data_IF_671692829631
#
_entry.id   IF_671692829631
#
_cell.length_a   1.000
_cell.length_b   1.000
_cell.length_c   1.000
_cell.angle_alpha   90.00
_cell.angle_beta   90.00
_cell.angle_gamma   90.00
#
_symmetry.space_group_name_H-M   'P 1'
#
loop_
_entity.id
_entity.type
_entity.pdbx_description
1 polymer ?
#
# COMPACT_ATOMS: atom_id res chain seq x y z
N UNK A 1 50.08 41.33 -41.51
CA UNK A 1 50.25 41.06 -40.21
C UNK A 1 48.69 41.51 -39.50
N UNK A 2 47.83 41.09 -39.51
CA UNK A 2 46.67 41.70 -38.72
C UNK A 2 46.18 41.28 -37.39
N UNK A 3 45.40 42.57 -36.67
CA UNK A 3 45.18 42.33 -35.24
C UNK A 3 44.43 41.09 -35.01
N UNK A 4 43.82 40.76 -33.83
CA UNK A 4 43.12 40.01 -33.56
C UNK A 4 42.25 40.50 -32.90
N UNK A 5 40.48 40.69 -32.86
CA UNK A 5 39.73 41.02 -31.82
C UNK A 5 38.85 40.28 -31.06
N UNK A 6 39.00 40.26 -29.85
CA UNK A 6 38.18 39.18 -29.08
C UNK A 6 36.62 40.20 -28.43
N UNK A 7 35.82 39.23 -28.96
CA UNK A 7 34.23 39.78 -28.70
C UNK A 7 33.99 39.16 -27.22
N UNK A 8 33.32 40.31 -26.46
CA UNK A 8 33.22 39.70 -24.78
C UNK A 8 31.98 39.62 -24.82
N UNK A 9 31.15 38.91 -24.42
CA UNK A 9 29.45 38.42 -24.18
C UNK A 9 28.91 39.07 -22.73
N UNK A 10 28.10 39.33 -22.68
CA UNK A 10 27.12 40.00 -21.39
C UNK A 10 26.48 38.94 -21.02
N UNK A 11 26.66 39.09 -19.38
CA UNK A 11 26.18 38.47 -18.26
C UNK A 11 24.80 38.72 -17.79
N UNK A 12 23.88 38.36 -17.00
CA UNK A 12 22.55 37.81 -17.35
C UNK A 12 21.78 39.16 -15.99
N UNK A 13 20.38 39.86 -16.31
CA UNK A 13 19.91 40.11 -15.35
C UNK A 13 19.17 39.55 -13.77
N UNK A 14 19.35 40.19 -12.95
CA UNK A 14 18.93 39.12 -11.77
C UNK A 14 17.46 40.37 -11.61
N UNK A 15 16.39 39.14 -11.43
CA UNK A 15 14.91 39.77 -11.15
C UNK A 15 14.75 39.31 -9.58
N UNK A 16 14.39 40.76 -8.82
CA UNK A 16 14.36 40.45 -7.58
C UNK A 16 12.98 40.49 -7.50
N UNK A 17 12.07 39.89 -6.35
CA UNK A 17 10.72 39.70 -5.75
C UNK A 17 10.59 39.39 -4.38
N UNK A 18 10.22 40.05 -3.74
CA UNK A 18 9.78 40.59 -2.41
C UNK A 18 8.35 40.34 -2.05
N UNK A 19 8.12 39.26 -1.15
CA UNK A 19 6.62 38.80 -1.18
C UNK A 19 6.40 39.23 0.85
N UNK A 20 5.63 40.11 0.75
CA UNK A 20 5.10 40.55 2.47
C UNK A 20 4.35 39.29 2.90
N UNK A 21 4.54 39.30 4.04
CA UNK A 21 3.66 38.18 4.88
C UNK A 21 2.68 39.48 5.34
N UNK A 22 1.56 38.57 5.58
CA UNK A 22 0.03 38.74 6.13
C UNK A 22 -0.91 38.07 6.92
N UNK A 23 -0.94 37.80 8.02
CA UNK A 23 -1.88 37.31 8.70
C UNK A 23 -2.64 38.57 10.22
N UNK A 24 -3.84 38.72 10.37
CA UNK A 24 -3.99 37.79 11.03
C UNK A 24 -5.25 37.68 11.47
N UNK A 25 -6.19 36.63 12.65
CA UNK A 25 -7.21 35.85 13.10
C UNK A 25 -8.81 36.80 12.50
N UNK A 26 -9.06 35.08 12.55
CA UNK A 26 -10.58 34.99 12.99
C UNK A 26 -10.62 33.86 13.92
N UNK A 27 -11.68 33.87 14.97
CA UNK A 27 -11.54 33.37 16.08
C UNK A 27 -13.41 32.27 15.88
N UNK A 28 -12.72 31.20 16.06
CA UNK A 28 -13.91 30.52 15.82
C UNK A 28 -14.55 29.35 17.06
N UNK A 29 -15.77 29.62 17.13
CA UNK A 29 -16.19 28.65 18.20
C UNK A 29 -16.47 27.11 18.32
N UNK A 30 -16.37 25.87 18.17
CA UNK A 30 -17.29 24.97 18.39
C UNK A 30 -18.52 24.71 18.54
N UNK A 31 -19.22 24.28 17.96
CA UNK A 31 -20.61 23.48 18.16
C UNK A 31 -20.35 21.92 18.33
N UNK A 32 -20.92 21.57 19.11
CA UNK A 32 -21.08 20.61 19.99
C UNK A 32 -21.30 19.46 18.95
N UNK A 33 -20.21 18.66 17.99
CA UNK A 33 -20.19 18.02 17.45
C UNK A 33 -20.18 15.97 18.35
N UNK A 34 -21.41 15.83 18.31
CA UNK A 34 -21.37 14.53 18.59
C UNK A 34 -21.89 13.56 17.26
N UNK A 35 -20.33 12.71 17.15
CA UNK A 35 -20.47 11.94 15.75
C UNK A 35 -21.30 11.08 16.00
N UNK A 36 -22.74 10.52 14.90
CA UNK A 36 -23.55 9.39 14.65
C UNK A 36 -22.46 8.04 14.99
N UNK A 37 -23.08 7.21 15.17
CA UNK A 37 -22.43 6.12 15.75
C UNK A 37 -22.04 5.22 13.91
N UNK A 38 -20.54 4.71 14.21
CA UNK A 38 -20.15 4.12 13.33
C UNK A 38 -20.83 3.12 12.50
N UNK A 39 -20.49 3.81 11.37
CA UNK A 39 -21.10 2.83 10.51
C UNK A 39 -19.42 2.31 9.96
N UNK A 40 -19.94 1.00 10.27
CA UNK A 40 -18.52 -0.47 9.65
C UNK A 40 -19.08 -0.03 8.03
N UNK A 41 -17.65 -0.15 7.74
CA UNK A 41 -17.46 0.07 6.21
C UNK A 41 -17.62 -1.57 5.96
N UNK A 42 -18.95 -1.92 6.01
CA UNK A 42 -19.76 -3.41 5.38
C UNK A 42 -19.15 -2.82 3.88
N UNK A 43 -18.45 -3.25 3.13
CA UNK A 43 -18.60 -4.10 1.91
C UNK A 43 -20.22 -4.84 2.01
N UNK A 44 -21.09 -4.66 1.78
CA UNK A 44 -22.29 -5.40 1.85
C UNK A 44 -21.49 -6.79 1.61
N UNK A 45 -22.09 -8.03 2.58
CA UNK A 45 -22.17 -8.94 2.23
C UNK A 45 -22.71 -9.33 1.23
N UNK A 46 -21.71 -10.25 0.25
CA UNK A 46 -22.17 -10.49 -1.25
C UNK A 46 -23.56 -11.00 -1.34
N UNK A 47 -24.11 -10.11 -2.08
CA UNK A 47 -25.72 -10.47 -1.88
C UNK A 47 -26.12 -11.58 -3.38
N UNK A 48 -24.84 -11.36 -4.12
CA UNK A 48 -24.77 -12.42 -5.24
C UNK A 48 -24.80 -13.77 -4.55
N UNK A 49 -25.37 -15.01 -5.13
CA UNK A 49 -24.88 -16.65 -5.01
C UNK A 49 -23.73 -16.82 -5.38
N UNK A 50 -22.61 -17.26 -4.85
CA UNK A 50 -21.07 -17.40 -5.16
C UNK A 50 -21.65 -18.24 -6.56
N UNK A 51 -20.77 -17.83 -7.16
CA UNK A 51 -20.40 -18.67 -8.77
C UNK A 51 -19.83 -19.91 -8.42
N UNK A 52 -20.88 -21.16 -8.97
CA UNK A 52 -20.53 -22.31 -8.45
C UNK A 52 -19.30 -22.88 -9.67
N UNK A 53 -19.34 -22.44 -10.85
CA UNK A 53 -18.68 -22.94 -11.87
C UNK A 53 -17.95 -21.60 -12.61
N UNK A 54 -16.87 -21.76 -12.28
CA UNK A 54 -15.57 -20.87 -12.81
C UNK A 54 -15.62 -20.93 -14.38
N UNK A 55 -16.00 -19.29 -14.73
CA UNK A 55 -15.66 -19.07 -16.77
C UNK A 55 -14.89 -19.36 -16.57
N UNK A 56 -13.24 -18.93 -16.11
CA UNK A 56 -12.26 -18.48 -16.43
C UNK A 56 -11.16 -18.97 -15.05
N UNK A 57 -10.19 -18.71 -16.19
CA UNK A 57 -8.83 -18.79 -15.10
C UNK A 57 -8.83 -18.14 -13.74
N UNK A 58 -8.86 -17.51 -13.60
CA UNK A 58 -9.25 -15.90 -12.60
C UNK A 58 -10.20 -16.85 -11.09
N UNK A 59 -11.44 -16.97 -11.65
CA UNK A 59 -12.60 -17.22 -10.84
C UNK A 59 -12.15 -18.48 -10.32
N UNK A 60 -11.14 -19.55 -11.18
CA UNK A 60 -10.93 -20.69 -10.46
C UNK A 60 -10.36 -20.67 -9.76
N UNK A 61 -9.24 -19.27 -9.98
CA UNK A 61 -7.91 -19.54 -8.78
C UNK A 61 -8.83 -18.70 -7.74
N UNK A 62 -9.73 -18.16 -7.51
CA UNK A 62 -10.41 -17.32 -6.60
C UNK A 62 -11.20 -18.03 -5.83
N UNK A 63 -12.00 -18.94 -6.65
CA UNK A 63 -12.42 -19.68 -5.46
C UNK A 63 -11.92 -21.07 -4.96
N UNK A 64 -10.09 -21.07 -4.80
CA UNK A 64 -9.40 -21.96 -3.93
C UNK A 64 -8.57 -21.39 -2.70
N UNK A 65 -9.42 -19.82 -2.89
CA UNK A 65 -8.93 -18.88 -1.70
C UNK A 65 -9.25 -19.61 -0.33
N UNK A 66 -9.04 -19.16 0.95
CA UNK A 66 -9.49 -20.04 2.04
C UNK A 66 -10.63 -19.23 1.85
N UNK A 67 -11.98 -19.84 2.59
CA UNK A 67 -13.22 -19.31 2.96
C UNK A 67 -13.45 -17.89 3.71
N UNK A 68 -11.91 -17.50 4.67
CA UNK A 68 -12.05 -16.55 5.69
C UNK A 68 -12.01 -15.24 4.51
N UNK A 69 -11.33 -15.72 3.33
CA UNK A 69 -10.93 -14.16 2.30
C UNK A 69 -11.98 -13.99 1.70
N UNK A 70 -12.54 -12.49 1.92
CA UNK A 70 -13.68 -12.33 1.28
C UNK A 70 -13.57 -11.32 0.37
N UNK A 71 -13.68 -11.63 -0.78
CA UNK A 71 -14.02 -11.71 -2.35
C UNK A 71 -14.65 -10.33 -2.58
N UNK A 72 -14.28 -9.42 -3.01
CA UNK A 72 -15.19 -8.20 -3.76
C UNK A 72 -16.52 -9.41 -4.75
N UNK A 73 -17.59 -8.56 -4.95
CA UNK A 73 -18.29 -9.23 -6.17
C UNK A 73 -17.53 -8.84 -7.42
N UNK A 74 -17.09 -7.58 -7.36
CA UNK A 74 -16.51 -7.15 -8.98
C UNK A 74 -15.72 -7.77 -9.27
N UNK A 75 -14.54 -8.73 -8.82
CA UNK A 75 -13.63 -9.62 -9.08
C UNK A 75 -14.72 -11.36 -9.90
N UNK A 76 -16.28 -11.13 -9.69
CA UNK A 76 -16.71 -12.13 -10.37
C UNK A 76 -18.01 -11.55 -11.24
N UNK A 77 -17.49 -10.72 -12.49
CA UNK A 77 -18.41 -9.81 -12.69
C UNK A 77 -19.55 -10.88 -13.54
N UNK A 78 -20.89 -9.89 -13.39
CA UNK A 78 -21.72 -10.82 -14.26
C UNK A 78 -21.46 -10.03 -16.18
N UNK A 79 -22.17 -10.91 -16.96
CA UNK A 79 -22.09 -10.54 -18.56
C UNK A 79 -22.49 -8.91 -18.47
N UNK A 80 -23.67 -8.77 -17.71
CA UNK A 80 -24.15 -7.29 -18.00
C UNK A 80 -22.97 -6.22 -17.39
N UNK A 81 -22.28 -6.43 -16.50
CA UNK A 81 -20.86 -5.88 -16.17
C UNK A 81 -20.46 -5.66 -17.30
N UNK A 82 -19.40 -7.13 -17.37
CA UNK A 82 -18.44 -7.10 -18.77
C UNK A 82 -19.06 -6.31 -20.23
N UNK A 83 -20.69 -6.26 -20.52
CA UNK A 83 -20.95 -5.61 -21.55
C UNK A 83 -21.09 -3.82 -21.11
N UNK A 84 -21.30 -3.74 -19.74
CA UNK A 84 -21.14 -2.13 -19.64
C UNK A 84 -19.72 -1.32 -19.46
N UNK A 85 -18.74 -2.44 -19.17
CA UNK A 85 -17.40 -2.36 -19.39
C UNK A 85 -16.91 -1.73 -20.84
N UNK A 86 -17.13 -2.89 -21.59
CA UNK A 86 -16.85 -3.39 -23.11
C UNK A 86 -17.89 -2.02 -23.34
N UNK A 87 -18.61 -1.63 -23.54
CA UNK A 87 -19.41 -0.09 -23.91
C UNK A 87 -18.63 0.53 -24.03
N UNK A 88 -18.21 1.19 -22.29
CA UNK A 88 -17.57 2.02 -21.97
C UNK A 88 -16.16 2.50 -22.94
N UNK A 89 -15.39 1.04 -22.78
CA UNK A 89 -14.32 0.62 -23.92
C UNK A 89 -15.11 1.02 -25.62
N UNK A 90 -16.14 1.42 -25.56
CA UNK A 90 -16.06 1.95 -27.32
C UNK A 90 -16.74 0.63 -27.88
N UNK A 91 -16.85 -0.39 -27.35
CA UNK A 91 -17.36 -1.49 -28.68
C UNK A 91 -18.88 -1.20 -28.91
N UNK A 92 -19.00 -1.46 -29.22
CA UNK A 92 -20.63 -1.63 -29.85
C UNK A 92 -21.85 -3.03 -29.57
N UNK A 93 -23.10 -3.09 -29.59
CA UNK A 93 -23.82 -3.76 -29.02
C UNK A 93 -23.82 -4.79 -29.82
N UNK A 94 -23.77 -5.42 -31.13
CA UNK A 94 -23.13 -6.76 -31.75
C UNK A 94 -21.64 -6.97 -31.44
N UNK A 95 -20.98 -6.08 -31.28
CA UNK A 95 -19.79 -7.10 -30.94
C UNK A 95 -19.49 -7.35 -29.17
N UNK A 96 -20.66 -6.84 -27.99
CA UNK A 96 -20.38 -7.52 -26.63
C UNK A 96 -20.22 -9.39 -26.05
N UNK A 97 -20.71 -10.07 -27.16
CA UNK A 97 -20.76 -11.43 -27.23
C UNK A 97 -19.24 -11.79 -27.34
N UNK A 98 -18.49 -11.28 -28.46
CA UNK A 98 -16.73 -11.21 -28.75
C UNK A 98 -16.09 -10.63 -27.51
N UNK A 99 -16.59 -9.60 -27.22
CA UNK A 99 -16.39 -9.15 -26.02
C UNK A 99 -16.16 -9.76 -24.27
N UNK A 100 -16.89 -10.17 -24.45
CA UNK A 100 -17.16 -11.07 -23.30
C UNK A 100 -16.58 -12.02 -23.27
N UNK A 101 -16.40 -12.94 -24.23
CA UNK A 101 -15.27 -14.12 -25.13
C UNK A 101 -13.77 -13.60 -24.70
N UNK A 102 -13.35 -12.37 -25.32
CA UNK A 102 -12.09 -11.38 -25.05
C UNK A 102 -11.85 -11.65 -23.61
N UNK A 103 -12.63 -11.20 -22.85
CA UNK A 103 -12.45 -10.72 -21.68
C UNK A 103 -12.20 -12.03 -20.69
N UNK A 104 -12.79 -13.50 -21.18
CA UNK A 104 -12.43 -14.66 -20.61
C UNK A 104 -10.91 -15.18 -20.85
N UNK A 105 -10.74 -15.17 -22.36
CA UNK A 105 -9.75 -15.59 -23.09
C UNK A 105 -8.34 -14.77 -22.31
N UNK A 106 -8.58 -13.77 -21.85
CA UNK A 106 -7.71 -12.69 -21.63
C UNK A 106 -6.82 -13.10 -20.28
N UNK A 107 -7.96 -13.88 -19.30
CA UNK A 107 -7.58 -14.54 -17.99
C UNK A 107 -7.04 -15.50 -18.00
N UNK A 108 -7.64 -16.65 -19.23
CA UNK A 108 -7.10 -18.02 -19.22
C UNK A 108 -5.67 -17.68 -19.78
N UNK A 109 -5.60 -16.75 -20.97
CA UNK A 109 -3.87 -16.40 -20.99
C UNK A 109 -3.24 -16.44 -20.05
N UNK A 110 -3.44 -15.13 -19.12
CA UNK A 110 -2.28 -14.30 -18.32
C UNK A 110 -2.32 -15.54 -17.48
N UNK A 111 -2.91 -16.49 -17.03
CA UNK A 111 -2.95 -17.55 -16.07
C UNK A 111 -2.16 -18.42 -16.81
N UNK A 112 -2.15 -19.17 -17.86
CA UNK A 112 -1.44 -20.03 -18.64
C UNK A 112 -0.17 -19.21 -19.13
N UNK A 113 0.44 -18.07 -19.47
CA UNK A 113 1.36 -17.53 -19.37
C UNK A 113 2.04 -17.92 -18.08
N UNK A 114 1.69 -17.07 -16.98
CA UNK A 114 2.15 -17.46 -15.66
C UNK A 114 2.68 -18.80 -14.60
N UNK A 115 2.02 -19.72 -16.02
CA UNK A 115 2.26 -21.05 -15.66
C UNK A 115 1.83 -21.63 -14.01
N UNK A 116 0.60 -20.94 -13.56
CA UNK A 116 0.47 -21.20 -12.60
C UNK A 116 -1.11 -21.21 -12.36
N UNK A 117 -2.24 -21.50 -11.25
CA UNK A 117 -3.30 -21.42 -11.16
C UNK A 117 -3.65 -20.96 -9.82
N UNK A 118 -3.32 -20.12 -9.33
CA UNK A 118 -3.44 -19.48 -8.20
C UNK A 118 -2.95 -18.22 -8.32
N UNK A 119 -3.71 -16.94 -7.70
CA UNK A 119 -3.59 -15.69 -7.75
C UNK A 119 -2.66 -15.59 -6.11
N UNK A 120 -1.62 -14.54 -6.20
CA UNK A 120 -0.82 -13.86 -5.14
C UNK A 120 -1.44 -12.89 -4.39
N UNK A 121 -2.40 -13.22 -3.18
CA UNK A 121 -2.86 -12.01 -2.29
C UNK A 121 -1.92 -11.04 -1.76
N UNK A 122 -1.86 -9.70 -1.76
CA UNK A 122 -1.39 -8.76 -1.27
C UNK A 122 -2.16 -8.68 -0.18
N UNK A 123 -1.12 -8.22 0.83
CA UNK A 123 -2.05 -7.25 2.47
C UNK A 123 -2.64 -7.96 3.01
N UNK A 124 -2.76 -9.49 3.52
CA UNK A 124 -3.05 -9.95 4.30
C UNK A 124 -2.37 -10.18 5.64
N UNK A 125 -3.06 -9.96 6.52
CA UNK A 125 -2.52 -10.37 7.73
C UNK A 125 -2.17 -11.91 7.99
N UNK A 126 -1.33 -11.91 8.66
CA UNK A 126 -0.57 -13.19 8.75
C UNK A 126 -1.09 -13.94 9.71
N UNK A 127 -1.21 -15.34 9.11
CA UNK A 127 -2.01 -16.33 9.67
C UNK A 127 -1.22 -17.33 10.80
N UNK A 128 -1.81 -17.84 11.62
CA UNK A 128 -1.16 -18.66 12.51
C UNK A 128 -0.19 -19.74 12.21
N UNK A 129 1.22 -19.40 12.47
CA UNK A 129 2.34 -19.90 11.54
C UNK A 129 2.69 -19.53 11.12
N UNK A 130 2.51 -18.68 10.20
CA UNK A 130 3.47 -17.81 9.76
C UNK A 130 4.20 -16.95 10.37
N UNK A 131 5.82 -16.98 9.45
CA UNK A 131 6.61 -15.99 10.03
C UNK A 131 6.45 -14.88 10.03
N UNK A 132 6.41 -14.38 11.42
CA UNK A 132 6.56 -12.46 11.71
C UNK A 132 7.41 -12.12 12.08
N UNK A 133 7.79 -10.57 12.23
CA UNK A 133 9.12 -10.27 13.32
C UNK A 133 8.69 -9.01 14.14
N UNK A 134 9.37 -8.95 15.22
CA UNK A 134 8.54 -7.98 16.07
C UNK A 134 9.92 -6.99 16.70
N UNK A 135 8.77 -5.78 16.35
CA UNK A 135 10.21 -4.64 16.88
C UNK A 135 9.71 -3.80 18.09
N UNK A 136 9.91 -4.12 18.98
CA UNK A 136 9.57 -3.34 20.57
C UNK A 136 9.30 -2.08 20.07
N UNK A 137 8.37 -1.53 20.48
CA UNK A 137 8.44 0.66 20.27
C UNK A 137 8.77 0.80 21.85
N UNK A 138 9.70 1.12 22.62
CA UNK A 138 10.08 2.11 23.75
C UNK A 138 8.90 2.52 24.63
N UNK A 139 8.96 2.13 25.71
CA UNK A 139 8.08 3.14 26.79
C UNK A 139 6.30 2.35 26.53
N UNK A 140 6.06 1.41 25.50
CA UNK A 140 4.81 1.17 25.35
C UNK A 140 4.43 -0.59 25.19
N UNK A 141 3.35 -0.52 25.30
CA UNK A 141 3.03 -1.98 24.90
C UNK A 141 2.57 -2.70 23.95
N UNK A 142 3.13 -2.07 23.35
CA UNK A 142 3.13 -2.35 21.47
C UNK A 142 4.17 -2.41 20.33
N UNK A 143 4.52 -3.48 19.69
CA UNK A 143 5.35 -3.37 18.23
C UNK A 143 4.83 -3.10 17.49
N UNK A 144 5.82 -2.99 16.44
CA UNK A 144 5.97 -2.52 14.98
C UNK A 144 5.69 -4.57 14.46
N UNK A 145 4.75 -4.94 14.13
CA UNK A 145 5.20 -6.70 13.98
C UNK A 145 5.30 -6.57 12.19
N UNK A 146 6.18 -6.81 11.22
CA UNK A 146 6.43 -7.18 10.08
C UNK A 146 6.54 -8.83 9.95
N UNK A 147 5.62 -8.60 8.03
CA UNK A 147 5.21 -10.12 7.59
C UNK A 147 5.62 -9.89 6.10
N UNK A 148 5.25 -11.14 5.05
CA UNK A 148 5.59 -11.15 3.67
C UNK A 148 4.08 -10.25 3.22
N UNK A 149 2.96 -10.29 3.48
CA UNK A 149 2.21 -9.86 2.69
C UNK A 149 1.85 -10.11 1.15
N UNK A 150 3.04 -10.95 0.89
CA UNK A 150 2.99 -11.49 -0.69
C UNK A 150 4.10 -10.40 -1.32
N UNK A 151 4.68 -9.60 -0.81
CA UNK A 151 5.34 -8.13 -1.44
C UNK A 151 6.48 -8.48 -1.40
N UNK A 152 7.89 -9.80 -1.09
CA UNK A 152 8.72 -10.23 -1.50
C UNK A 152 9.45 -9.89 -2.36
N UNK A 153 8.64 -10.13 -3.47
CA UNK A 153 9.65 -10.22 -5.05
C UNK A 153 9.17 -8.37 -5.66
N UNK A 154 8.77 -7.54 -4.68
CA UNK A 154 8.80 -6.23 -4.60
C UNK A 154 9.84 -5.69 -3.99
N UNK A 155 10.47 -6.51 -2.89
CA UNK A 155 11.26 -5.79 -1.89
C UNK A 155 10.79 -5.32 -0.98
N UNK A 156 9.66 -5.66 -0.48
CA UNK A 156 8.99 -4.72 0.23
C UNK A 156 8.05 -6.16 1.41
N UNK A 157 7.55 -5.09 2.52
CA UNK A 157 7.12 -6.06 3.37
C UNK A 157 5.51 -5.24 4.01
N UNK A 158 4.77 -6.02 4.90
CA UNK A 158 4.01 -5.16 5.40
C UNK A 158 4.30 -5.39 6.95
N UNK A 159 3.50 -4.58 7.11
CA UNK A 159 3.36 -3.85 8.74
C UNK A 159 2.29 -3.16 9.73
N UNK A 160 2.23 -3.59 10.54
CA UNK A 160 0.99 -3.05 11.45
C UNK A 160 1.60 -2.52 13.10
N UNK A 161 0.87 -2.14 13.85
CA UNK A 161 0.72 -2.48 14.84
C UNK A 161 0.48 -3.40 15.59
N UNK A 162 1.08 -3.79 16.64
CA UNK A 162 0.48 -5.11 17.03
C UNK A 162 0.69 -5.25 19.00
N UNK A 163 0.09 -5.55 19.64
CA UNK A 163 -0.28 -6.02 20.89
C UNK A 163 0.23 -7.40 21.03
N UNK A 164 1.59 -7.61 21.37
CA UNK A 164 2.34 -9.21 21.84
C UNK A 164 1.56 -9.79 22.86
N UNK A 165 1.25 -9.25 23.82
CA UNK A 165 0.36 -9.46 25.32
C UNK A 165 -1.29 -9.63 24.81
N UNK A 166 -1.74 -8.96 24.00
CA UNK A 166 -2.90 -9.88 23.35
C UNK A 166 -3.09 -10.58 22.28
N UNK A 167 -2.07 -10.24 21.38
CA UNK A 167 -1.85 -11.33 20.43
C UNK A 167 -2.76 -10.47 19.35
N UNK A 168 -3.02 -9.16 19.10
CA UNK A 168 -3.94 -8.46 18.22
C UNK A 168 -2.88 -7.47 17.92
N UNK A 169 -3.74 -7.37 16.16
CA UNK A 169 -3.49 -6.01 15.21
C UNK A 169 -3.99 -4.87 16.10
N UNK A 170 -3.16 -3.53 16.48
CA UNK A 170 -4.22 -2.44 16.64
C UNK A 170 -3.64 -1.46 15.36
N UNK A 171 -4.62 -0.37 15.17
CA UNK A 171 -4.72 0.58 14.47
C UNK A 171 -3.19 1.66 15.20
N UNK A 172 -3.01 2.42 14.25
CA UNK A 172 -2.19 3.74 14.60
C UNK A 172 -2.42 4.53 15.68
N UNK A 173 -2.23 4.10 17.13
CA UNK A 173 -2.38 5.40 18.02
C UNK A 173 -2.77 6.60 17.75
N UNK A 174 -3.56 7.47 17.96
CA UNK A 174 -3.51 8.93 17.49
C UNK A 174 -2.63 9.68 17.31
N UNK A 175 -2.47 10.39 16.51
CA UNK A 175 -0.52 11.38 16.26
C UNK A 175 0.39 10.55 16.06
N UNK A 176 -0.11 8.93 15.85
CA UNK A 176 1.74 8.20 15.38
C UNK A 176 1.52 8.69 13.90
N UNK A 177 2.78 8.60 13.09
CA UNK A 177 3.60 8.64 11.78
C UNK A 177 4.65 7.55 11.54
N UNK A 178 4.82 6.92 10.65
CA UNK A 178 5.44 6.22 10.07
C UNK A 178 6.28 7.15 9.32
N UNK A 179 7.75 7.38 9.31
CA UNK A 179 8.25 7.89 8.22
C UNK A 179 9.41 7.01 7.64
N UNK A 180 9.11 6.67 6.36
CA UNK A 180 10.36 6.00 5.86
C UNK A 180 11.99 6.49 5.35
N UNK A 181 12.60 6.05 5.86
CA UNK A 181 13.66 6.71 5.43
C UNK A 181 15.11 5.91 4.57
N UNK A 182 15.85 5.94 3.16
CA UNK A 182 16.55 5.83 2.59
C UNK A 182 17.88 5.11 3.74
N UNK A 183 18.13 4.33 3.50
CA UNK A 183 19.56 3.66 4.35
C UNK A 183 20.84 4.68 3.12
N UNK A 184 21.82 5.20 3.79
CA UNK A 184 22.61 5.75 2.97
C UNK A 184 23.04 4.82 1.93
N UNK A 185 23.17 5.68 0.71
CA UNK A 185 24.17 4.66 -0.42
C UNK A 185 22.64 3.84 -1.24
N UNK A 186 21.17 3.79 -0.71
CA UNK A 186 20.23 3.10 -1.35
C UNK A 186 19.07 4.32 -2.04
N UNK A 187 18.99 4.43 -3.27
CA UNK A 187 18.56 5.10 -3.91
C UNK A 187 17.10 4.78 -2.94
N UNK A 188 16.33 6.27 -2.89
CA UNK A 188 14.98 6.47 -2.25
C UNK A 188 13.84 6.48 -3.39
N UNK A 189 13.06 4.84 -3.54
CA UNK A 189 12.05 4.91 -4.12
C UNK A 189 10.89 5.95 -4.29
N UNK A 190 10.43 6.46 -2.96
CA UNK A 190 9.65 6.94 -2.83
C UNK A 190 10.18 8.55 -2.33
N UNK A 191 8.98 9.27 -1.89
CA UNK A 191 9.36 10.61 -1.26
C UNK A 191 9.49 10.56 0.09
N UNK A 192 10.55 10.63 0.68
CA UNK A 192 10.98 9.68 1.98
C UNK A 192 11.04 10.92 2.86
N UNK A 193 10.49 12.09 2.56
CA UNK A 193 9.60 13.13 3.05
C UNK A 193 8.34 13.14 3.60
N UNK A 194 7.78 12.14 3.34
CA UNK A 194 6.47 11.96 3.64
C UNK A 194 6.08 11.19 4.37
N UNK A 195 5.42 11.14 5.35
CA UNK A 195 4.64 9.93 6.17
C UNK A 195 4.02 8.73 5.60
N UNK A 196 4.35 7.76 5.82
CA UNK A 196 3.51 6.57 5.02
C UNK A 196 1.93 6.76 5.44
N UNK A 197 1.58 6.42 4.39
CA UNK A 197 -0.18 6.28 4.37
C UNK A 197 -0.91 4.56 4.59
N UNK A 198 -1.68 4.91 5.25
CA UNK A 198 -2.22 3.45 5.33
C UNK A 198 -2.34 2.44 3.85
N UNK A 199 -3.11 1.55 3.81
CA UNK A 199 -3.82 0.84 2.64
C UNK A 199 -4.42 1.21 2.25
N UNK A 200 -5.32 0.92 3.46
CA UNK A 200 -6.82 1.60 3.81
C UNK A 200 -7.12 3.36 3.45
N UNK A 201 -6.08 4.25 4.10
CA UNK A 201 -6.04 5.06 3.53
C UNK A 201 -5.74 5.78 1.96
N UNK A 202 -5.08 5.06 1.59
CA UNK A 202 -4.67 5.03 -0.07
C UNK A 202 -5.73 4.58 -0.89
N UNK A 203 -6.36 3.33 -0.60
CA UNK A 203 -7.71 3.44 -1.30
C UNK A 203 -9.18 4.14 -0.71
N UNK A 204 -8.80 5.24 -0.04
CA UNK A 204 -9.82 6.32 0.43
C UNK A 204 -10.61 5.90 1.82
N UNK A 205 -10.28 5.06 2.50
CA UNK A 205 -10.68 5.06 3.91
C UNK A 205 -10.32 5.92 4.55
N UNK A 206 -10.96 6.91 5.37
CA UNK A 206 -10.49 7.57 6.48
C UNK A 206 -10.23 7.08 7.27
N UNK A 207 -9.04 7.53 8.06
CA UNK A 207 -8.25 6.85 9.61
C UNK A 207 -9.35 6.81 10.44
N UNK A 208 -10.70 7.32 10.83
CA UNK A 208 -11.57 6.92 11.64
C UNK A 208 -12.47 5.90 11.74
N UNK A 209 -12.74 5.59 10.00
CA UNK A 209 -13.10 4.56 9.57
C UNK A 209 -12.51 3.39 9.14
N UNK A 210 -11.26 3.06 9.48
CA UNK A 210 -10.50 2.03 9.29
C UNK A 210 -11.21 0.93 10.45
N UNK A 211 -11.12 -0.07 10.02
CA UNK A 211 -11.81 -0.98 11.35
C UNK A 211 -10.67 -1.74 12.01
N UNK A 212 -10.66 -1.41 13.61
CA UNK A 212 -9.76 -1.77 14.57
C UNK A 212 -9.34 -3.09 14.18
N UNK A 213 -7.56 -2.82 14.22
CA UNK A 213 -6.98 -3.71 13.66
C UNK A 213 -6.36 -4.12 12.47
N UNK A 214 -7.06 -3.56 11.54
CA UNK A 214 -7.35 -3.91 9.90
C UNK A 214 -6.01 -2.67 9.39
N UNK A 215 -5.83 -1.52 9.72
CA UNK A 215 -4.79 -1.03 9.27
C UNK A 215 -3.30 -1.77 9.00
N UNK A 216 -2.92 -1.31 8.07
CA UNK A 216 -1.59 -2.03 7.21
C UNK A 216 -1.36 -0.24 6.40
N UNK A 217 0.99 -1.02 6.40
CA UNK A 217 1.57 0.22 5.74
C UNK A 217 2.47 -1.41 5.23
N UNK A 218 3.18 -0.83 3.86
CA UNK A 218 4.34 -1.27 3.14
C UNK A 218 5.38 -0.40 3.32
N UNK A 219 6.63 -1.21 3.37
CA UNK A 219 7.92 -0.50 3.42
C UNK A 219 8.49 -1.19 2.57
N UNK A 220 9.84 -0.75 2.01
CA UNK A 220 11.13 -1.35 1.89
C UNK A 220 11.75 -2.02 2.63
N UNK A 221 11.91 -3.29 2.36
CA UNK A 221 12.81 -4.38 3.53
C UNK A 221 14.21 -3.64 3.40
N UNK A 222 15.18 -3.75 4.38
CA UNK A 222 16.31 -3.16 5.09
C UNK A 222 16.30 -1.73 4.50
N UNK A 223 15.36 -1.55 4.91
CA UNK A 223 15.34 0.40 5.01
C UNK A 223 15.33 1.02 6.59
N UNK A 224 15.50 2.19 7.11
CA UNK A 224 15.05 2.73 8.16
C UNK A 224 13.59 3.15 8.27
N UNK A 225 13.39 3.23 9.35
CA UNK A 225 11.63 3.90 9.46
C UNK A 225 11.82 4.59 10.34
N UNK A 226 11.56 5.65 10.86
CA UNK A 226 11.29 6.36 12.22
C UNK A 226 9.82 6.40 12.55
N UNK A 227 9.45 6.16 14.02
CA UNK A 227 8.07 6.27 14.39
C UNK A 227 8.34 7.82 15.34
N UNK A 228 7.19 8.66 14.63
CA UNK A 228 6.83 9.70 15.42
C UNK A 228 5.60 9.59 16.27
N UNK A 229 5.83 10.04 18.03
CA UNK A 229 4.92 9.83 18.82
C UNK A 229 4.65 11.13 19.34
N UNK A 230 3.63 11.33 19.77
CA UNK A 230 2.75 13.01 20.28
C UNK A 230 3.63 13.42 21.81
N UNK A 231 4.95 14.30 21.28
CA UNK A 231 5.78 14.63 22.99
C UNK A 231 6.96 13.73 23.08
N UNK A 232 7.01 12.56 21.86
CA UNK A 232 8.49 12.15 22.18
C UNK A 232 9.22 12.17 20.87
N UNK A 233 10.68 11.73 21.44
CA UNK A 233 11.82 11.75 20.16
C UNK A 233 11.24 10.76 19.28
N UNK A 234 11.70 10.63 17.72
CA UNK A 234 11.45 10.21 17.01
C UNK A 234 12.05 8.35 17.26
N UNK A 235 11.84 7.54 17.59
CA UNK A 235 12.32 6.28 17.21
C UNK A 235 12.68 5.48 16.48
N UNK A 236 13.69 5.52 15.91
CA UNK A 236 14.24 4.69 14.93
C UNK A 236 14.24 3.50 14.86
N UNK A 237 13.78 3.10 14.07
CA UNK A 237 14.76 1.25 13.44
C UNK A 237 14.92 1.05 12.37
N UNK A 238 15.06 -0.47 12.09
CA UNK A 238 15.22 -1.08 10.79
C UNK A 238 14.60 -1.96 10.48
N UNK A 239 13.89 -2.02 8.94
CA UNK A 239 12.99 -2.51 8.72
C UNK A 239 13.90 -4.10 8.29
N UNK A 240 13.01 -5.12 8.73
CA UNK A 240 13.75 -5.97 8.47
C UNK A 240 14.14 -6.56 6.95
N UNK A 241 15.34 -7.21 7.17
CA UNK A 241 15.79 -7.35 5.55
C UNK A 241 15.39 -9.25 5.55
N UNK A 242 14.85 -9.63 4.83
CA UNK A 242 14.31 -11.04 4.57
C UNK A 242 15.16 -11.32 3.24
N UNK A 243 16.06 -12.63 3.57
CA UNK A 243 16.32 -13.08 2.68
C UNK A 243 15.51 -14.38 1.78
N UNK A 244 15.95 -14.39 0.94
CA UNK A 244 15.77 -15.77 -0.06
C UNK A 244 16.25 -17.33 0.32
N UNK A 245 15.40 -18.15 0.81
CA UNK A 245 15.69 -19.10 0.94
C UNK A 245 17.06 -19.91 -0.37
N UNK A 246 18.27 -20.19 0.93
CA UNK A 246 19.15 -20.41 -0.24
C UNK A 246 20.25 -18.83 -0.37
N UNK A 247 19.87 -17.94 0.06
CA UNK A 247 20.62 -16.92 -0.02
C UNK A 247 21.94 -16.87 0.37
N UNK A 248 23.45 -16.53 -0.21
CA UNK A 248 24.81 -16.81 0.50
C UNK A 248 24.96 -15.96 1.09
N UNK A 249 25.37 -16.30 2.73
CA UNK A 249 25.97 -15.38 3.72
C UNK A 249 27.15 -14.59 3.19
N UNK A 250 27.82 -13.73 3.16
CA UNK A 250 29.28 -12.99 2.38
C UNK A 250 30.38 -13.86 3.57
N UNK A 251 31.06 -14.52 3.32
CA UNK A 251 31.86 -15.12 4.30
C UNK A 251 32.75 -14.08 4.77
N UNK A 252 32.92 -13.87 5.96
CA UNK A 252 33.33 -12.68 6.64
C UNK A 252 34.92 -13.03 6.54
N UNK A 253 35.75 -12.56 5.31
CA UNK A 253 37.69 -12.93 5.74
C UNK A 253 38.09 -11.81 7.07
N UNK A 254 38.17 -12.57 8.18
CA UNK A 254 39.09 -12.13 9.13
C UNK A 254 40.82 -11.81 8.79
N UNK A 255 41.06 -10.63 8.22
CA UNK A 255 42.35 -10.40 7.92
C UNK A 255 43.30 -9.57 8.92
#
# INVERSE_FOLDING_TARGET
MPRATTKVAPEPARSRFRVQAASPSSRYQPASNRPPPSTKINFPPSTRPRIQHPRNALEAALLKLPPSVIIPDTYFPTDAEIDEESLALGYTRDQLVEGRKAFHERWDTMFANAGRNTVDMLGFKPQPGEEVQLVAIPGTRYSVRFWDGGLYNQGQCCLDFFDPTAKQAVNSPRGWKLYPAPRPGVFPLNDSHSALVSWEESWGIQTENIPAGEERFSIFQGSWCALARPGEEPFWFAVPLRHPPNFPQPTTLRM
#
